data_IF_860129010518
#
_entry.id   IF_860129010518
#
_cell.length_a   1.000
_cell.length_b   1.000
_cell.length_c   1.000
_cell.angle_alpha   90.00
_cell.angle_beta   90.00
_cell.angle_gamma   90.00
#
_symmetry.space_group_name_H-M   'P 1'
#
loop_
_entity.id
_entity.type
_entity.pdbx_description
1 polymer ?
#
# COMPACT_ATOMS: atom_id res chain seq x y z
N UNK A 1 9.86 -5.02 23.58
CA UNK A 1 8.97 -4.53 23.18
C UNK A 1 7.54 -4.41 24.16
N UNK A 2 7.28 -3.34 23.79
CA UNK A 2 6.12 -2.90 24.67
C UNK A 2 4.98 -3.48 24.42
N UNK A 3 4.18 -4.19 24.85
CA UNK A 3 3.00 -4.73 24.39
C UNK A 3 1.82 -3.82 24.03
N UNK A 4 1.52 -3.56 22.94
CA UNK A 4 0.34 -2.90 21.88
C UNK A 4 -1.01 -3.86 23.08
N UNK A 5 -2.20 -2.72 23.53
CA UNK A 5 -3.02 -3.46 24.00
C UNK A 5 -4.07 -3.29 23.61
N UNK A 6 -5.32 -3.97 23.20
CA UNK A 6 -6.65 -3.35 22.50
C UNK A 6 -7.68 -2.35 23.42
N UNK A 7 -8.56 -1.65 22.87
CA UNK A 7 -9.51 -1.21 23.75
C UNK A 7 -10.03 -1.84 24.87
N UNK A 8 -10.08 -2.85 24.82
CA UNK A 8 -9.98 -3.95 26.10
C UNK A 8 -8.90 -4.54 27.14
N UNK A 9 -7.78 -3.83 26.79
CA UNK A 9 -6.67 -4.22 27.94
C UNK A 9 -6.33 -5.62 27.58
N UNK A 10 -6.24 -6.49 26.07
CA UNK A 10 -5.70 -7.46 25.91
C UNK A 10 -4.37 -7.30 25.14
N UNK A 11 -3.19 -8.05 24.90
CA UNK A 11 -2.16 -8.21 24.26
C UNK A 11 -2.93 -8.31 22.76
N UNK A 12 -2.31 -7.31 21.87
CA UNK A 12 -2.49 -7.22 20.47
C UNK A 12 -1.08 -7.05 19.59
N UNK A 13 -1.42 -7.57 18.34
CA UNK A 13 -0.31 -6.99 17.79
C UNK A 13 -0.66 -5.77 16.89
N UNK A 14 -0.08 -5.24 16.04
CA UNK A 14 -0.16 -3.76 15.38
C UNK A 14 -0.63 -4.11 14.08
N UNK A 15 -0.90 -5.04 13.56
CA UNK A 15 -2.33 -5.51 12.28
C UNK A 15 -3.37 -6.13 13.01
N UNK A 16 -3.45 -6.69 14.12
CA UNK A 16 -5.32 -6.38 14.44
C UNK A 16 -5.73 -5.65 14.49
N UNK A 17 -4.45 -4.34 15.27
CA UNK A 17 -5.32 -3.11 15.75
C UNK A 17 -5.46 -2.25 14.71
N UNK A 18 -4.57 -2.25 13.54
CA UNK A 18 -4.95 -1.17 12.54
C UNK A 18 -6.17 -1.76 12.00
N UNK A 19 -6.69 -3.48 11.50
CA UNK A 19 -7.71 -3.40 10.75
C UNK A 19 -8.79 -3.28 11.92
N UNK A 20 -8.84 -3.39 13.38
CA UNK A 20 -9.83 -2.94 14.21
C UNK A 20 -10.65 -1.53 13.90
N UNK A 21 -9.28 -0.80 13.67
CA UNK A 21 -9.28 0.91 13.21
C UNK A 21 -10.21 1.27 12.25
N UNK A 22 -9.43 0.32 10.83
CA UNK A 22 -9.76 0.69 10.11
C UNK A 22 -11.73 0.01 9.47
N UNK A 23 -12.11 -1.02 10.78
CA UNK A 23 -13.41 -1.55 11.02
C UNK A 23 -14.34 -0.27 11.40
N UNK A 24 -13.50 0.29 12.06
CA UNK A 24 -14.32 1.41 12.83
C UNK A 24 -14.59 2.87 12.43
N UNK A 25 -13.56 3.41 11.20
CA UNK A 25 -13.24 4.33 10.67
C UNK A 25 -15.24 4.49 9.70
N UNK A 26 -15.31 5.84 9.49
CA UNK A 26 -16.97 5.84 8.42
C UNK A 26 -16.32 5.31 7.12
N UNK A 27 -17.45 5.45 6.51
CA UNK A 27 -17.73 4.84 5.03
C UNK A 27 -16.51 5.98 3.70
N UNK A 28 -17.13 7.32 4.16
CA UNK A 28 -16.23 8.50 3.61
C UNK A 28 -14.87 8.04 3.43
N UNK A 29 -14.31 8.23 4.72
CA UNK A 29 -12.64 7.98 4.76
C UNK A 29 -12.30 6.60 4.27
N UNK A 30 -13.34 5.72 4.20
CA UNK A 30 -12.68 4.47 3.73
C UNK A 30 -12.69 4.27 2.37
N UNK A 31 -13.82 4.98 1.73
CA UNK A 31 -14.01 5.34 0.13
C UNK A 31 -12.68 6.26 -0.62
N UNK A 32 -12.36 7.07 1.08
CA UNK A 32 -11.43 8.03 -0.07
C UNK A 32 -10.08 7.13 0.41
N UNK A 33 -9.74 6.61 1.50
CA UNK A 33 -8.47 6.05 1.49
C UNK A 33 -8.26 4.67 0.54
N UNK A 34 -9.60 4.05 0.01
CA UNK A 34 -9.17 3.16 -1.24
C UNK A 34 -9.48 3.63 -2.27
N UNK A 35 -9.60 5.02 -2.75
CA UNK A 35 -8.80 5.84 -4.07
C UNK A 35 -7.70 6.47 -4.14
N UNK A 36 -7.43 6.86 -2.86
CA UNK A 36 -5.71 6.85 -2.70
C UNK A 36 -5.22 5.31 -2.68
N UNK A 37 -5.04 4.29 -2.33
CA UNK A 37 -4.36 3.44 -2.52
C UNK A 37 -4.81 3.20 -4.12
N UNK A 38 -5.62 3.58 -5.01
CA UNK A 38 -5.90 3.07 -6.37
C UNK A 38 -5.01 3.64 -7.06
N UNK A 39 -5.30 5.24 -6.46
CA UNK A 39 -4.08 6.13 -7.30
C UNK A 39 -2.53 6.07 -7.05
N UNK A 40 -2.81 5.56 -6.06
CA UNK A 40 -1.05 4.96 -5.84
C UNK A 40 -0.77 3.70 -6.26
N UNK A 41 -1.73 2.83 -6.63
CA UNK A 41 -1.15 1.43 -7.22
C UNK A 41 -0.70 2.57 -8.94
N UNK A 42 -1.26 2.72 -9.30
CA UNK A 42 -1.49 3.21 -10.56
C UNK A 42 -0.44 4.01 -11.11
N UNK A 43 -0.07 5.05 -9.97
CA UNK A 43 0.98 5.34 -10.17
C UNK A 43 2.21 4.26 -10.01
N UNK A 44 2.39 3.59 -9.57
CA UNK A 44 3.70 2.71 -9.23
C UNK A 44 3.67 1.73 -10.49
N UNK A 45 2.38 1.26 -10.59
CA UNK A 45 2.74 0.57 -11.93
C UNK A 45 3.47 1.01 -13.51
N UNK A 46 2.63 2.50 -13.50
CA UNK A 46 3.26 3.21 -14.14
C UNK A 46 4.66 3.60 -14.36
N UNK A 47 4.99 3.38 -13.00
CA UNK A 47 6.86 3.42 -12.51
C UNK A 47 6.93 2.43 -13.19
N UNK A 48 6.84 1.22 -12.98
CA UNK A 48 7.19 0.37 -12.95
C UNK A 48 7.26 -0.47 -14.90
N UNK A 49 6.12 -0.09 -15.03
CA UNK A 49 6.47 0.12 -16.75
C UNK A 49 7.37 1.24 -17.90
N UNK A 50 7.79 2.00 -17.21
CA UNK A 50 8.90 3.43 -17.22
C UNK A 50 10.27 2.52 -17.04
N UNK A 51 10.17 1.84 -16.34
CA UNK A 51 11.52 1.62 -16.07
C UNK A 51 11.81 0.15 -16.81
N UNK A 52 10.37 -0.87 -16.67
CA UNK A 52 10.62 -1.95 -17.65
C UNK A 52 11.39 -1.51 -19.17
N UNK A 53 10.40 -0.54 -20.13
CA UNK A 53 10.55 -0.13 -21.01
C UNK A 53 12.14 0.90 -21.28
N UNK A 54 12.18 1.39 -20.35
CA UNK A 54 13.59 1.96 -20.57
C UNK A 54 14.67 0.72 -20.53
N UNK A 55 14.64 -0.05 -19.73
CA UNK A 55 15.40 -1.54 -19.74
C UNK A 55 15.51 -2.04 -20.67
N UNK A 56 14.22 -2.48 -21.47
CA UNK A 56 13.91 -3.27 -22.74
C UNK A 56 14.79 -2.48 -24.09
N UNK A 57 14.58 -1.66 -23.67
CA UNK A 57 15.29 -0.33 -24.66
C UNK A 57 16.59 -0.19 -24.95
N UNK A 58 17.44 -0.31 -23.65
CA UNK A 58 18.46 0.02 -23.25
C UNK A 58 18.96 -1.57 -24.06
N UNK A 59 18.61 -2.91 -23.65
CA UNK A 59 19.03 -3.86 -24.08
C UNK A 59 19.05 -3.96 -25.55
N UNK A 60 17.81 -3.78 -26.12
CA UNK A 60 17.96 -3.93 -27.50
C UNK A 60 18.85 -2.66 -28.51
N UNK A 61 19.43 -1.97 -27.82
CA UNK A 61 19.90 -0.92 -28.58
C UNK A 61 21.84 -1.47 -28.26
N UNK A 62 21.83 -2.10 -27.27
CA UNK A 62 22.78 -2.64 -27.02
C UNK A 62 23.49 -4.02 -27.92
N UNK A 63 22.41 -4.92 -28.43
CA UNK A 63 22.53 -6.17 -28.92
C UNK A 63 23.02 -5.53 -30.28
N UNK A 64 22.23 -4.93 -30.41
CA UNK A 64 22.62 -3.93 -32.40
C UNK A 64 24.03 -3.66 -32.94
#
# INVERSE_FOLDING_TARGET
EKPILDAEGNPTNSTDKVFETYKNVTQEIRDQLNAEAEAVQIILTGIDNDIYSTVDACLNACEM
#
